data_IF_055155722721
#
_entry.id   IF_055155722721
#
_cell.length_a   1.000
_cell.length_b   1.000
_cell.length_c   1.000
_cell.angle_alpha   90.00
_cell.angle_beta   90.00
_cell.angle_gamma   90.00
#
_symmetry.space_group_name_H-M   'P 1'
#
loop_
_entity.id
_entity.type
_entity.pdbx_description
1 polymer ?
#
# COMPACT_ATOMS: atom_id res chain seq x y z
N UNK A 1 -3.46 4.50 11.38
CA UNK A 1 -3.60 4.25 10.37
C UNK A 1 -3.75 5.33 9.29
N UNK A 2 -3.63 5.75 8.17
CA UNK A 2 -4.00 7.10 7.55
C UNK A 2 -4.28 6.38 6.01
N UNK A 3 -5.91 7.20 5.92
CA UNK A 3 -5.96 6.98 4.27
C UNK A 3 -5.34 8.17 3.82
N UNK A 4 -4.51 7.81 2.55
CA UNK A 4 -3.41 8.45 1.94
C UNK A 4 -3.69 8.34 0.34
N UNK A 5 -4.15 9.27 -0.42
CA UNK A 5 -3.59 9.07 -1.65
C UNK A 5 -2.60 7.92 -2.33
N UNK A 6 -3.08 7.24 -3.45
CA UNK A 6 -2.25 6.45 -3.96
C UNK A 6 -0.58 6.60 -4.54
N UNK A 7 -0.69 7.63 -5.09
CA UNK A 7 0.63 8.49 -5.53
C UNK A 7 1.59 8.90 -4.70
N UNK A 8 0.77 9.33 -2.94
CA UNK A 8 1.51 10.02 -2.38
C UNK A 8 1.95 8.69 -1.37
N UNK A 9 1.51 7.76 -1.38
CA UNK A 9 1.95 6.43 -0.54
C UNK A 9 3.22 5.75 -0.83
N UNK A 10 4.26 6.44 -2.00
CA UNK A 10 5.42 5.59 -2.03
C UNK A 10 6.37 5.89 -0.68
N UNK A 11 6.83 4.65 -0.11
CA UNK A 11 7.39 4.67 0.80
C UNK A 11 6.86 4.32 2.23
N UNK A 12 5.37 4.57 1.74
CA UNK A 12 4.77 3.80 2.70
C UNK A 12 4.43 2.21 3.33
N UNK A 13 3.88 1.71 4.20
CA UNK A 13 3.84 0.16 5.03
C UNK A 13 2.40 0.49 4.31
N UNK A 14 2.00 -1.01 3.91
CA UNK A 14 0.56 -1.53 3.64
C UNK A 14 -0.13 -1.90 4.90
N UNK A 15 -1.21 -1.82 5.04
CA UNK A 15 -1.78 -2.06 6.52
C UNK A 15 -2.53 -3.36 6.33
N UNK A 16 -2.85 -3.80 4.86
CA UNK A 16 -3.82 -4.62 5.03
C UNK A 16 -3.16 -5.61 3.09
N UNK A 17 -3.54 -6.87 3.20
CA UNK A 17 -3.59 -7.38 1.99
C UNK A 17 -4.39 -6.95 0.77
N UNK A 18 -3.70 -6.78 -0.31
CA UNK A 18 -4.45 -6.67 -1.72
C UNK A 18 -4.60 -7.57 -2.37
N UNK A 19 -5.59 -8.25 -2.62
CA UNK A 19 -5.91 -9.10 -3.65
C UNK A 19 -5.89 -8.31 -5.30
N UNK A 20 -5.23 -8.98 -6.16
CA UNK A 20 -5.70 -8.38 -7.90
C UNK A 20 -6.05 -9.66 -8.33
N UNK A 21 -8.01 -9.31 -8.54
CA UNK A 21 -8.71 -10.17 -9.65
C UNK A 21 -8.12 -9.94 -10.69
N UNK A 22 -7.55 -10.95 -11.39
CA UNK A 22 -7.40 -10.94 -13.42
C UNK A 22 -7.99 -12.15 -13.81
N UNK A 23 -9.46 -11.58 -14.23
CA UNK A 23 -10.26 -12.93 -14.57
C UNK A 23 -9.52 -13.58 -15.85
N UNK A 24 -9.54 -14.87 -15.08
CA UNK A 24 -8.97 -15.82 -16.51
C UNK A 24 -7.43 -16.08 -15.75
N UNK A 25 -7.07 -15.37 -15.31
CA UNK A 25 -5.52 -15.60 -15.28
C UNK A 25 -5.34 -16.19 -13.63
N UNK A 26 -5.45 -15.32 -12.43
CA UNK A 26 -4.53 -15.76 -11.29
C UNK A 26 -5.42 -14.59 -10.04
N UNK A 27 -6.05 -15.66 -8.85
CA UNK A 27 -6.67 -14.58 -7.63
C UNK A 27 -5.76 -15.02 -6.64
N UNK A 28 -4.42 -13.79 -6.60
CA UNK A 28 -3.55 -13.65 -5.28
C UNK A 28 -3.47 -12.37 -4.99
N UNK A 29 -2.99 -12.39 -3.85
CA UNK A 29 -2.34 -11.49 -3.33
C UNK A 29 -1.67 -10.39 -3.76
N UNK A 30 -1.25 -9.72 -4.64
CA UNK A 30 -0.42 -8.63 -5.43
C UNK A 30 0.07 -8.18 -4.54
N UNK A 31 -0.28 -7.53 -3.51
CA UNK A 31 0.12 -6.84 -2.70
C UNK A 31 0.07 -7.48 -0.67
N UNK A 32 0.95 -7.68 -0.04
CA UNK A 32 0.70 -8.51 1.54
C UNK A 32 0.85 -7.16 1.64
N UNK A 33 -0.08 -7.31 3.56
CA UNK A 33 0.20 -6.52 4.56
C UNK A 33 1.96 -6.51 4.59
N UNK A 34 2.22 -5.52 5.63
CA UNK A 34 3.41 -5.35 5.56
C UNK A 34 4.18 -4.88 4.31
N UNK A 35 4.14 -4.30 3.10
CA UNK A 35 4.39 -4.11 2.15
C UNK A 35 4.86 -2.81 1.75
N UNK A 36 6.07 -2.11 1.35
CA UNK A 36 6.38 -0.87 1.57
C UNK A 36 5.90 -0.52 0.08
N UNK A 37 4.98 0.69 -0.28
CA UNK A 37 4.97 0.86 -1.60
C UNK A 37 5.94 1.59 -2.19
N UNK A 38 6.38 0.79 -3.28
CA UNK A 38 6.90 1.92 -4.69
C UNK A 38 6.64 1.98 -5.56
N UNK A 39 7.02 3.07 -6.03
CA UNK A 39 6.79 4.25 -7.49
C UNK A 39 5.83 3.23 -8.62
N UNK A 40 6.45 1.52 -8.82
CA UNK A 40 6.19 0.74 -9.51
C UNK A 40 4.71 0.31 -9.22
N UNK A 41 5.02 0.21 -7.76
CA UNK A 41 2.86 -0.32 -7.05
C UNK A 41 2.09 0.83 -7.19
N UNK A 42 2.24 2.23 -7.31
CA UNK A 42 1.44 3.10 -7.87
C UNK A 42 0.84 2.85 -9.04
N UNK A 43 1.25 2.91 -10.49
CA UNK A 43 0.10 2.55 -11.31
C UNK A 43 -0.72 1.24 -11.06
N UNK A 44 -0.06 0.18 -10.42
CA UNK A 44 -0.87 -1.35 -9.90
C UNK A 44 -2.25 -0.63 -9.64
N UNK A 45 -1.95 -0.15 -8.17
CA UNK A 45 -2.72 0.06 -7.35
C UNK A 45 -4.01 0.87 -7.88
N UNK A 46 -3.47 2.00 -8.48
CA UNK A 46 -4.11 3.33 -9.68
C UNK A 46 -5.40 2.00 -10.70
N UNK A 47 -4.40 1.03 -11.18
CA UNK A 47 -5.13 -0.48 -12.37
C UNK A 47 -6.22 -0.80 -11.14
N UNK A 48 -6.11 -1.32 -9.86
CA UNK A 48 -7.22 -1.63 -9.49
C UNK A 48 -8.42 -1.33 -8.64
N UNK A 49 -7.94 0.00 -8.91
CA UNK A 49 -9.41 1.05 -8.89
C UNK A 49 -9.24 1.33 -7.17
N UNK A 50 -7.86 1.62 -6.93
CA UNK A 50 -7.69 1.95 -5.61
C UNK A 50 -7.05 3.66 -5.43
N UNK A 51 -7.79 4.05 -5.51
CA UNK A 51 -6.89 6.23 -5.65
C UNK A 51 -6.71 6.42 -4.30
N UNK A 52 -7.29 5.87 -3.49
CA UNK A 52 -6.58 5.96 -1.99
C UNK A 52 -6.75 4.91 -1.17
N UNK A 53 -5.26 4.79 -0.35
CA UNK A 53 -4.93 3.20 0.44
C UNK A 53 -4.69 3.77 2.08
N UNK A 54 -5.14 2.57 2.60
CA UNK A 54 -4.69 2.67 3.96
C UNK A 54 -3.61 2.23 4.08
N UNK A 55 -2.69 3.50 4.99
CA UNK A 55 -1.20 2.70 4.93
C UNK A 55 -1.16 2.93 6.68
N UNK A 56 0.43 2.27 7.26
CA UNK A 56 0.75 2.41 8.34
C UNK A 56 1.53 3.76 7.91
N UNK A 57 0.87 4.54 9.43
CA UNK A 57 1.95 6.34 9.04
C UNK A 57 3.34 5.39 10.45
N UNK A 58 4.55 5.47 10.10
CA UNK A 58 5.52 5.21 10.65
C UNK A 58 5.83 6.53 11.21
N UNK A 59 5.26 7.03 12.39
CA UNK A 59 5.80 8.03 12.88
C UNK A 59 7.10 7.81 13.02
N UNK A 60 7.78 8.48 12.21
CA UNK A 60 9.41 8.73 12.27
C UNK A 60 9.89 9.95 13.01
N UNK A 61 9.21 10.49 14.02
CA UNK A 61 9.05 11.55 14.95
C UNK A 61 9.15 10.98 16.44
N UNK A 62 8.65 9.50 16.84
CA UNK A 62 8.93 8.87 17.89
C UNK A 62 10.68 8.47 18.25
N UNK A 63 11.57 9.14 18.47
CA UNK A 63 12.59 8.70 18.78
C UNK A 63 11.83 8.64 20.17
N UNK A 64 12.33 7.06 20.46
CA UNK A 64 12.54 7.16 22.12
C UNK A 64 13.46 7.58 22.53
N UNK A 65 14.14 8.45 23.01
CA UNK A 65 14.85 9.27 23.85
C UNK A 65 14.89 7.97 25.54
N UNK A 66 15.88 7.53 26.02
CA UNK A 66 15.94 6.81 26.55
C UNK A 66 14.98 6.60 28.52
#
# INVERSE_FOLDING_TARGET
MKLIPTVDAVGHVLCHDMTQIIVGVTKDARFRKGHVVTEEDVPVLLSMGKEHIYVWEKNEGMVHED
#
